data_IF_206194894274
#
_entry.id   IF_206194894274
#
_cell.length_a   1.000
_cell.length_b   1.000
_cell.length_c   1.000
_cell.angle_alpha   90.00
_cell.angle_beta   90.00
_cell.angle_gamma   90.00
#
_symmetry.space_group_name_H-M   'P 1'
#
loop_
_entity.id
_entity.type
_entity.pdbx_description
1 polymer ?
#
# COMPACT_ATOMS: atom_id res chain seq x y z
N UNK A 1 21.56 13.13 28.99
CA UNK A 1 20.67 12.34 28.42
C UNK A 1 19.99 12.27 27.17
N UNK A 2 20.05 11.31 26.43
CA UNK A 2 19.38 11.22 25.14
C UNK A 2 18.37 11.37 25.09
N UNK A 3 17.31 12.69 25.12
CA UNK A 3 15.78 12.75 25.01
C UNK A 3 15.86 11.91 23.13
N UNK A 4 16.12 10.61 22.66
CA UNK A 4 15.19 10.12 21.76
C UNK A 4 14.31 10.74 20.74
N UNK A 5 14.71 11.78 20.47
CA UNK A 5 13.46 12.17 19.17
C UNK A 5 12.77 11.21 18.63
N UNK A 6 10.96 10.84 19.45
CA UNK A 6 10.30 9.98 18.81
C UNK A 6 9.93 10.64 17.58
N UNK A 7 10.23 10.66 16.46
CA UNK A 7 10.12 11.38 15.15
C UNK A 7 9.42 9.69 15.11
N UNK A 8 7.94 9.50 15.40
CA UNK A 8 7.27 8.40 14.56
C UNK A 8 7.83 8.82 13.20
N UNK A 9 9.15 8.03 13.07
CA UNK A 9 9.22 7.80 11.57
C UNK A 9 7.94 6.45 10.85
N UNK A 10 7.27 7.33 10.08
CA UNK A 10 6.65 6.42 9.24
C UNK A 10 7.45 5.83 8.00
N UNK A 11 8.50 5.14 8.26
CA UNK A 11 9.36 4.26 7.91
C UNK A 11 8.67 3.84 6.77
N UNK A 12 8.88 3.09 5.72
CA UNK A 12 8.84 2.31 4.98
C UNK A 12 8.30 0.88 5.48
N UNK A 13 9.05 0.27 6.37
CA UNK A 13 9.23 -1.05 6.98
C UNK A 13 7.55 -1.00 8.06
N UNK A 14 7.50 0.75 8.54
CA UNK A 14 5.98 0.45 9.45
C UNK A 14 4.98 0.00 9.20
N UNK A 15 4.76 1.23 8.13
CA UNK A 15 3.65 0.29 6.71
C UNK A 15 3.71 -0.46 6.15
N UNK A 16 4.65 -1.25 6.01
CA UNK A 16 4.40 -2.89 5.44
C UNK A 16 4.48 -4.00 6.45
N UNK A 17 4.92 -3.40 7.61
CA UNK A 17 4.52 -4.53 8.60
C UNK A 17 2.83 -4.36 9.27
N UNK A 18 2.65 -3.50 9.30
CA UNK A 18 1.30 -3.27 9.47
C UNK A 18 0.16 -3.72 8.46
N UNK A 19 0.59 -3.49 7.31
CA UNK A 19 0.03 -3.94 6.18
C UNK A 19 -0.14 -5.16 5.89
N UNK A 20 0.85 -6.03 6.33
CA UNK A 20 1.12 -7.87 6.13
C UNK A 20 0.15 -7.97 7.69
N UNK A 21 0.51 -7.75 8.72
CA UNK A 21 -0.38 -7.83 9.91
C UNK A 21 -1.86 -7.75 9.99
N UNK A 22 -2.10 -7.12 9.27
CA UNK A 22 -3.91 -7.00 9.45
C UNK A 22 -4.45 -7.67 7.58
N UNK A 23 -2.66 -7.85 6.77
CA UNK A 23 -3.70 -8.38 5.85
C UNK A 23 -4.44 -7.45 4.72
N UNK A 24 -4.53 -5.78 5.03
CA UNK A 24 -4.85 -5.27 4.15
C UNK A 24 -3.95 -3.86 4.27
N UNK A 25 -4.05 -2.90 2.89
CA UNK A 25 -3.38 -1.96 2.71
C UNK A 25 -4.33 -1.02 2.71
N UNK A 26 -4.23 0.21 3.53
CA UNK A 26 -5.04 1.20 3.92
C UNK A 26 -4.69 2.19 2.39
N UNK A 27 -5.32 2.96 1.89
CA UNK A 27 -5.26 3.86 1.05
C UNK A 27 -4.42 5.09 0.78
N UNK A 28 -4.08 5.26 2.54
CA UNK A 28 -2.75 6.44 3.07
C UNK A 28 -1.80 5.78 2.73
N UNK A 29 -1.85 4.37 3.03
CA UNK A 29 -0.30 3.61 3.39
C UNK A 29 0.10 3.31 1.63
N UNK A 30 -0.74 2.99 0.97
CA UNK A 30 -0.79 2.76 -0.48
C UNK A 30 -0.21 4.47 -0.98
N UNK A 31 -0.74 5.60 -0.89
CA UNK A 31 -0.32 6.70 -1.47
C UNK A 31 0.77 6.69 -0.54
N UNK A 32 1.39 6.69 0.25
CA UNK A 32 2.87 7.07 1.09
C UNK A 32 3.61 6.36 0.34
N UNK A 33 3.17 4.63 -0.37
CA UNK A 33 3.91 3.65 -0.96
C UNK A 33 4.48 4.17 -2.17
N UNK A 34 3.42 4.85 -2.93
CA UNK A 34 3.61 5.34 -4.08
C UNK A 34 4.65 6.31 -4.55
N UNK A 35 4.67 7.32 -3.57
CA UNK A 35 5.67 8.48 -3.12
C UNK A 35 7.22 7.44 -2.80
N UNK A 36 7.12 6.49 -2.50
CA UNK A 36 8.59 5.97 -2.21
C UNK A 36 8.79 5.45 -4.04
N UNK A 37 7.97 5.11 -4.43
CA UNK A 37 7.97 4.36 -5.90
C UNK A 37 8.49 5.33 -6.89
N UNK A 38 7.78 7.03 -6.90
CA UNK A 38 8.07 8.17 -7.47
C UNK A 38 9.50 9.32 -7.01
N UNK A 39 10.03 8.73 -5.62
CA UNK A 39 10.54 9.69 -5.51
C UNK A 39 12.17 9.74 -5.61
N UNK A 40 12.18 8.35 -6.15
CA UNK A 40 13.59 8.26 -7.03
C UNK A 40 14.72 8.26 -6.00
N UNK A 41 14.94 8.30 -4.61
CA UNK A 41 15.92 7.72 -3.96
C UNK A 41 15.19 6.85 -2.50
N UNK A 42 15.33 5.50 -2.85
CA UNK A 42 15.35 4.40 -1.82
C UNK A 42 16.36 3.66 -1.58
N UNK A 43 16.51 3.91 -0.47
CA UNK A 43 17.68 2.95 0.18
C UNK A 43 17.57 1.26 -0.28
N UNK A 44 18.67 0.35 -0.28
CA UNK A 44 18.30 -0.84 -0.47
C UNK A 44 17.13 -1.86 0.62
N UNK A 45 17.47 -0.98 1.47
CA UNK A 45 16.36 -1.68 2.58
C UNK A 45 15.20 -1.26 2.20
N UNK A 46 14.41 -0.38 1.62
CA UNK A 46 13.15 0.60 1.57
C UNK A 46 12.91 -0.41 0.08
N UNK A 47 13.99 -0.63 -0.56
CA UNK A 47 14.22 -1.59 -2.01
C UNK A 47 13.29 -3.05 -1.64
N UNK A 48 14.21 -3.47 -0.65
CA UNK A 48 13.16 -4.80 0.03
C UNK A 48 12.44 -4.69 0.31
N UNK A 49 11.84 -3.65 1.52
CA UNK A 49 10.35 -4.03 1.97
C UNK A 49 9.37 -3.64 0.78
N UNK A 50 9.45 -2.79 -0.15
CA UNK A 50 8.49 -2.54 -1.38
C UNK A 50 8.37 -3.68 -2.55
N UNK A 51 9.61 -4.92 -2.10
CA UNK A 51 9.59 -6.29 -3.15
C UNK A 51 8.60 -7.09 -2.11
N UNK A 52 8.89 -7.34 -1.17
CA UNK A 52 7.98 -7.75 -0.04
C UNK A 52 6.89 -7.68 0.08
N UNK A 53 6.35 -6.43 -0.03
CA UNK A 53 4.94 -5.68 -0.15
C UNK A 53 4.32 -6.18 -1.60
N UNK A 54 4.84 -5.82 -2.32
CA UNK A 54 4.35 -6.11 -3.94
C UNK A 54 4.15 -7.90 -4.21
N UNK A 55 5.30 -8.66 -3.44
CA UNK A 55 4.96 -9.95 -3.56
C UNK A 55 3.60 -9.97 -3.10
N UNK A 56 3.58 -10.07 -1.07
CA UNK A 56 2.13 -10.55 -0.50
C UNK A 56 1.04 -9.89 -1.31
N UNK A 57 1.17 -8.16 -1.89
CA UNK A 57 -0.13 -8.01 -2.72
C UNK A 57 -0.43 -9.10 -3.99
N UNK A 58 0.80 -9.73 -4.63
CA UNK A 58 0.86 -10.06 -5.34
C UNK A 58 0.28 -11.34 -5.41
N UNK A 59 0.70 -12.25 -4.46
CA UNK A 59 -0.32 -13.96 -3.37
C UNK A 59 -1.40 -13.20 -3.03
N UNK A 60 -1.96 -12.34 -3.12
CA UNK A 60 -3.36 -11.87 -2.69
C UNK A 60 -3.35 -12.21 -0.94
N UNK A 61 -1.84 -12.05 -0.27
CA UNK A 61 -2.27 -12.15 1.32
C UNK A 61 -2.59 -10.40 1.49
N UNK A 62 -2.28 -9.68 0.52
CA UNK A 62 -2.71 -7.95 1.06
C UNK A 62 -3.25 -7.76 0.29
N UNK A 63 -4.68 -7.32 0.74
CA UNK A 63 -5.69 -6.99 0.19
C UNK A 63 -5.56 -5.37 0.03
N UNK A 64 -5.53 -4.53 -0.99
CA UNK A 64 -5.22 -3.03 -1.09
C UNK A 64 -7.07 -2.41 -0.92
N UNK A 65 -7.16 -2.32 0.29
CA UNK A 65 -8.60 -1.21 0.42
C UNK A 65 -8.40 -0.24 -0.17
N UNK A 66 -9.11 0.18 -1.47
CA UNK A 66 -9.37 1.55 -2.55
C UNK A 66 -10.56 1.52 -1.93
N UNK A 67 -10.50 3.02 -1.56
CA UNK A 67 -11.74 2.71 -0.99
C UNK A 67 -12.71 3.27 -2.49
N UNK A 68 -13.61 2.56 -2.94
CA UNK A 68 -14.05 2.34 -4.00
C UNK A 68 -15.50 3.33 -4.28
N UNK A 69 -14.75 4.43 -4.62
CA UNK A 69 -15.92 5.32 -5.62
C UNK A 69 -16.38 4.40 -6.70
N UNK A 70 -18.11 4.19 -6.02
CA UNK A 70 -18.38 3.09 -6.75
C UNK A 70 -18.46 3.01 -8.11
N UNK A 71 -17.50 1.22 -8.37
CA UNK A 71 -18.00 0.92 -9.57
C UNK A 71 -19.08 0.41 -9.85
N UNK A 72 -20.47 0.93 -9.71
CA UNK A 72 -21.86 0.06 -10.34
C UNK A 72 -21.58 -0.34 -11.60
N UNK A 73 -20.77 -1.00 -12.03
CA UNK A 73 -20.82 -1.27 -13.52
C UNK A 73 -21.98 -2.81 -13.36
N UNK A 74 -23.14 -2.36 -13.34
CA UNK A 74 -24.27 -2.97 -13.54
C UNK A 74 -24.51 -3.27 -15.13
N UNK A 75 -23.85 -3.37 -15.45
CA UNK A 75 -24.92 -5.11 -16.62
C UNK A 75 -26.08 -4.56 -17.27
N UNK A 76 -26.00 -3.87 -18.47
CA UNK A 76 -26.86 -5.04 -19.38
C UNK A 76 -26.83 -4.35 -20.96
N UNK A 77 -26.39 -4.45 -21.70
CA UNK A 77 -26.57 -4.29 -22.94
C UNK A 77 -27.88 -5.23 -23.14
N UNK A 78 -29.49 -4.66 -23.47
CA UNK A 78 -30.42 -5.11 -23.98
C UNK A 78 -30.19 -4.87 -25.56
N UNK A 79 -30.02 -5.55 -25.82
CA UNK A 79 -29.92 -5.82 -27.56
C UNK A 79 -31.31 -6.03 -28.51
N UNK A 80 -31.68 -4.63 -29.00
CA UNK A 80 -32.76 -5.24 -30.34
C UNK A 80 -33.92 -5.01 -29.70
N UNK A 81 -35.05 -4.24 -30.20
CA UNK A 81 -36.40 -4.63 -30.86
C UNK A 81 -36.35 -3.39 -31.63
#
# INVERSE_FOLDING_TARGET
>A
MFKSSNRASNSLESLVRTALSHGELSPGAAAEINRYRTGGRLSAEEQRYLAILEDAIADGCIRLVSRSTGEMTQSSARLKA
#
